data_IF_797305785732
#
_entry.id   IF_797305785732
#
_cell.length_a   1.000
_cell.length_b   1.000
_cell.length_c   1.000
_cell.angle_alpha   90.00
_cell.angle_beta   90.00
_cell.angle_gamma   90.00
#
_symmetry.space_group_name_H-M   'P 1'
#
loop_
_entity.id
_entity.type
_entity.pdbx_description
1 polymer ?
#
# COMPACT_ATOMS: atom_id res chain seq x y z
N UNK A 1 13.83 31.90 5.00
CA UNK A 1 13.22 31.08 4.32
C UNK A 1 12.64 29.69 4.93
N UNK A 2 10.99 29.37 5.04
CA UNK A 2 10.54 28.57 6.04
C UNK A 2 11.56 27.28 6.13
N UNK A 3 11.66 26.86 6.70
CA UNK A 3 12.14 25.39 6.75
C UNK A 3 11.02 24.19 7.26
N UNK A 4 10.51 23.92 5.77
CA UNK A 4 9.30 22.46 5.83
C UNK A 4 10.09 21.47 6.14
N UNK A 5 9.40 21.23 7.20
CA UNK A 5 10.06 19.88 8.12
C UNK A 5 8.99 18.67 7.76
N UNK A 6 9.83 17.73 7.40
CA UNK A 6 8.86 16.70 6.69
C UNK A 6 9.29 15.33 7.31
N UNK A 7 8.27 13.99 7.70
CA UNK A 7 8.86 12.77 8.13
C UNK A 7 8.87 12.09 7.16
N UNK A 8 9.45 11.10 6.73
CA UNK A 8 9.40 9.77 5.54
C UNK A 8 10.26 8.66 6.21
N UNK A 9 9.61 7.11 6.05
CA UNK A 9 10.18 6.07 6.29
C UNK A 9 11.55 6.24 5.03
N UNK A 10 12.64 6.28 5.42
CA UNK A 10 13.90 6.02 4.59
C UNK A 10 14.03 4.83 3.92
N UNK A 11 13.94 3.40 4.63
CA UNK A 11 14.31 2.15 4.92
C UNK A 11 13.39 1.74 5.41
N UNK A 12 12.77 0.16 4.53
CA UNK A 12 12.35 -0.56 5.42
C UNK A 12 13.29 -2.31 5.49
N UNK A 13 13.57 -3.14 6.35
CA UNK A 13 14.35 -4.23 6.03
C UNK A 13 13.86 -5.30 7.22
N UNK A 14 13.67 -6.67 6.34
CA UNK A 14 13.94 -7.89 6.97
C UNK A 14 15.00 -8.12 7.61
N UNK A 15 15.01 -8.70 8.92
CA UNK A 15 15.66 -9.17 9.48
C UNK A 15 15.57 -10.91 9.45
N UNK A 16 16.78 -11.15 8.56
CA UNK A 16 17.32 -12.64 8.23
C UNK A 16 17.49 -13.44 8.99
N UNK A 17 18.89 -12.84 9.54
CA UNK A 17 20.41 -12.88 10.58
C UNK A 17 20.68 -12.25 11.56
N UNK A 18 21.57 -12.56 12.11
CA UNK A 18 22.32 -11.33 13.02
C UNK A 18 23.40 -11.07 11.83
N UNK A 19 23.62 -9.80 12.05
CA UNK A 19 24.28 -8.45 10.69
C UNK A 19 23.84 -9.57 9.33
N UNK A 20 22.66 -9.83 9.32
CA UNK A 20 22.24 -9.77 7.53
C UNK A 20 20.94 -9.35 7.98
N UNK A 21 20.54 -8.33 6.68
CA UNK A 21 19.55 -7.67 6.59
C UNK A 21 18.95 -7.51 5.32
N UNK A 22 17.39 -8.05 4.77
CA UNK A 22 17.62 -7.60 3.26
C UNK A 22 15.66 -5.93 2.91
N UNK A 23 16.97 -5.25 2.48
CA UNK A 23 16.05 -3.97 1.87
C UNK A 23 14.66 -4.06 1.64
N UNK A 24 13.63 -4.00 1.66
CA UNK A 24 12.56 -3.83 1.11
C UNK A 24 12.14 -2.66 0.47
N UNK A 25 12.19 -1.63 1.17
CA UNK A 25 11.95 -0.65 0.77
C UNK A 25 12.96 0.54 0.92
N UNK A 26 13.28 1.27 -0.22
CA UNK A 26 14.06 2.42 0.30
C UNK A 26 13.37 3.83 -0.15
N UNK A 27 13.44 5.13 0.39
CA UNK A 27 13.14 6.79 0.19
C UNK A 27 13.97 7.40 -0.58
N UNK A 28 13.89 7.15 -1.46
CA UNK A 28 14.58 8.39 -3.25
C UNK A 28 14.46 9.83 -2.35
N UNK A 29 15.49 10.43 -1.90
CA UNK A 29 14.90 11.76 -1.52
C UNK A 29 15.03 13.05 -2.59
N UNK A 30 15.75 12.45 -4.33
CA UNK A 30 15.63 13.60 -4.90
C UNK A 30 14.41 13.45 -5.90
N UNK A 31 13.30 12.54 -6.10
CA UNK A 31 11.85 12.06 -6.43
C UNK A 31 10.84 12.03 -5.48
N UNK A 32 11.19 12.57 -4.16
CA UNK A 32 10.46 11.75 -2.94
C UNK A 32 9.26 10.85 -3.18
N UNK A 33 9.92 9.58 -3.63
CA UNK A 33 9.01 8.32 -3.53
C UNK A 33 9.61 7.26 -2.74
N UNK A 34 9.28 6.09 -2.76
CA UNK A 34 9.80 4.79 -3.15
C UNK A 34 10.43 3.85 -4.03
N UNK A 35 11.46 3.37 -3.57
CA UNK A 35 11.80 1.85 -4.27
C UNK A 35 11.32 0.67 -3.55
N UNK A 36 10.66 -0.15 -4.12
CA UNK A 36 10.55 -1.48 -3.24
C UNK A 36 10.09 -2.46 -4.52
N UNK A 37 10.77 -3.61 -3.28
CA UNK A 37 11.30 -4.53 -3.88
C UNK A 37 11.04 -5.98 -3.16
N UNK A 38 9.09 -6.35 -3.28
CA UNK A 38 8.17 -7.16 -2.54
C UNK A 38 8.91 -8.48 -2.81
N UNK A 39 9.33 -8.68 -4.05
CA UNK A 39 9.53 -10.05 -4.76
C UNK A 39 10.79 -10.82 -3.98
N UNK A 40 12.00 -10.19 -3.13
CA UNK A 40 12.90 -10.31 -2.17
C UNK A 40 12.68 -10.83 -0.89
N UNK A 41 11.19 -10.43 -0.76
CA UNK A 41 10.84 -10.35 1.11
C UNK A 41 10.88 -12.04 1.64
N UNK A 42 11.43 -12.39 2.37
CA UNK A 42 11.86 -13.48 3.37
C UNK A 42 10.11 -13.69 3.94
N UNK A 43 9.75 -12.81 4.55
CA UNK A 43 8.07 -12.89 5.12
C UNK A 43 7.23 -13.09 3.85
N UNK A 44 7.25 -12.69 3.10
CA UNK A 44 6.13 -12.72 2.00
C UNK A 44 6.62 -14.38 1.58
N UNK A 45 7.87 -14.42 1.23
CA UNK A 45 8.29 -16.16 1.02
C UNK A 45 7.75 -17.37 2.08
N UNK A 46 7.95 -17.12 3.41
CA UNK A 46 7.20 -17.68 4.75
C UNK A 46 5.97 -17.83 4.52
N UNK A 47 5.22 -16.74 4.31
CA UNK A 47 3.93 -16.37 4.62
C UNK A 47 3.35 -17.25 3.20
N UNK A 48 4.16 -17.57 2.21
CA UNK A 48 3.00 -17.78 0.94
C UNK A 48 3.35 -19.42 1.48
N UNK A 49 4.70 -20.47 1.45
CA UNK A 49 4.39 -21.50 2.15
C UNK A 49 3.52 -21.96 3.00
N UNK A 50 3.48 -21.28 4.09
CA UNK A 50 2.84 -21.51 5.27
C UNK A 50 1.12 -21.55 4.70
N UNK A 51 0.63 -21.16 4.08
CA UNK A 51 -0.93 -20.74 3.86
C UNK A 51 -0.47 -21.80 2.24
N UNK A 52 0.20 -22.80 1.69
CA UNK A 52 0.47 -23.22 0.23
C UNK A 52 -0.30 -22.58 -0.95
N UNK A 53 0.13 -21.10 -0.78
CA UNK A 53 0.20 -20.15 -1.90
C UNK A 53 1.32 -20.11 -2.99
N UNK A 54 1.42 -19.24 -3.70
CA UNK A 54 2.55 -18.74 -4.43
C UNK A 54 2.84 -17.45 -3.76
N UNK A 55 3.91 -16.87 -3.94
CA UNK A 55 4.60 -15.46 -3.66
C UNK A 55 3.87 -14.89 -4.44
N UNK A 56 3.64 -14.84 -5.71
CA UNK A 56 2.86 -14.01 -6.29
C UNK A 56 1.43 -13.49 -5.84
N UNK A 57 0.80 -14.92 -5.62
CA UNK A 57 -0.95 -14.27 -4.86
C UNK A 57 -0.70 -13.87 -3.56
N UNK A 58 0.58 -14.28 -2.37
CA UNK A 58 0.54 -12.83 -1.69
C UNK A 58 0.75 -11.83 -1.84
N UNK A 59 1.53 -11.08 -3.59
CA UNK A 59 1.87 -10.14 -3.59
C UNK A 59 1.01 -9.41 -4.08
N UNK A 60 -0.03 -10.38 -4.85
CA UNK A 60 -0.85 -9.60 -5.36
C UNK A 60 -1.90 -9.42 -4.29
N UNK A 61 -2.36 -9.97 -3.34
CA UNK A 61 -3.05 -9.57 -2.14
C UNK A 61 -2.75 -8.11 -1.35
N UNK A 62 -1.12 -7.64 -1.50
CA UNK A 62 -0.41 -6.68 -1.04
C UNK A 62 -1.27 -5.63 -1.99
N UNK A 63 -0.68 -5.62 -3.53
CA UNK A 63 -1.93 -5.04 -4.07
C UNK A 63 -3.16 -4.65 -3.97
N UNK A 64 -4.16 -5.43 -3.58
CA UNK A 64 -5.37 -5.46 -3.82
C UNK A 64 -5.66 -4.38 -2.08
N UNK A 65 -4.52 -4.80 -1.04
CA UNK A 65 -5.01 -3.84 0.10
C UNK A 65 -4.55 -2.09 -0.31
N UNK A 66 -3.00 -1.98 -0.91
CA UNK A 66 -2.84 -0.73 -1.30
C UNK A 66 -3.36 0.01 -2.00
N UNK A 67 -4.44 -0.77 -3.19
CA UNK A 67 -5.80 0.06 -3.70
C UNK A 67 -7.23 0.49 -2.98
N UNK A 68 -7.53 -0.30 -1.51
CA UNK A 68 -7.86 -0.17 -0.66
C UNK A 68 -8.06 0.89 0.02
N UNK A 69 -6.34 0.95 0.40
CA UNK A 69 -5.79 2.38 1.50
C UNK A 69 -5.72 3.34 0.79
N UNK A 70 -5.66 3.32 -0.79
CA UNK A 70 -5.53 4.75 -1.88
C UNK A 70 -6.72 5.16 -1.84
N UNK A 71 -7.52 4.03 -1.90
CA UNK A 71 -9.02 4.77 -1.92
C UNK A 71 -9.52 5.22 -1.07
N UNK A 72 -9.14 5.09 0.31
CA UNK A 72 -9.62 5.53 1.73
C UNK A 72 -9.10 7.01 1.48
N UNK A 73 -7.52 7.37 1.06
CA UNK A 73 -7.04 8.60 1.08
C UNK A 73 -7.83 9.42 0.03
N UNK A 74 -8.10 8.69 -1.13
CA UNK A 74 -8.87 10.02 -2.14
C UNK A 74 -9.97 10.23 -1.93
N UNK A 75 -10.99 9.24 -0.92
CA UNK A 75 -12.42 9.90 -0.72
C UNK A 75 -12.36 10.47 1.22
N UNK A 76 -11.11 10.85 1.27
CA UNK A 76 -10.51 11.98 2.50
C UNK A 76 -11.05 11.07 3.58
N UNK A 77 -10.88 9.69 3.94
CA UNK A 77 -11.08 8.76 5.10
C UNK A 77 -9.82 8.81 6.01
N UNK A 78 -9.96 9.45 6.73
CA UNK A 78 -8.65 9.78 7.71
C UNK A 78 -8.91 9.86 9.13
N UNK A 79 -9.86 9.58 9.98
CA UNK A 79 -10.33 9.25 11.00
C UNK A 79 -9.93 7.74 11.22
N UNK A 80 -9.70 7.35 12.42
CA UNK A 80 -9.06 6.82 13.17
C UNK A 80 -10.00 5.45 13.28
N UNK A 81 -11.47 5.48 13.56
CA UNK A 81 -12.40 4.69 13.46
C UNK A 81 -13.06 4.44 12.31
N UNK A 82 -12.96 5.15 11.57
CA UNK A 82 -13.31 4.78 10.24
C UNK A 82 -13.02 4.00 9.09
N UNK A 83 -10.96 4.31 9.23
CA UNK A 83 -10.25 3.73 8.68
C UNK A 83 -10.23 1.95 9.63
N UNK A 84 -9.89 2.14 10.53
CA UNK A 84 -10.38 1.08 11.88
C UNK A 84 -11.66 0.01 11.21
N UNK A 85 -12.47 0.60 10.82
CA UNK A 85 -13.97 -0.07 10.34
C UNK A 85 -13.81 -0.87 8.92
N UNK A 86 -13.41 0.11 8.13
CA UNK A 86 -13.08 -0.61 6.78
C UNK A 86 -11.62 -1.69 6.72
N UNK A 87 -10.79 -1.72 7.54
CA UNK A 87 -9.79 -2.48 7.63
C UNK A 87 -10.45 -4.09 8.55
N UNK A 88 -11.53 -3.73 9.09
CA UNK A 88 -12.04 -4.77 10.18
C UNK A 88 -13.17 -5.95 8.61
N UNK A 89 -13.88 -4.93 7.98
CA UNK A 89 -14.66 -5.25 6.68
C UNK A 89 -13.52 -5.94 5.68
N UNK A 90 -12.70 -5.66 5.70
CA UNK A 90 -11.45 -5.97 4.85
C UNK A 90 -11.62 -7.33 5.30
N UNK A 91 -11.03 -7.58 6.50
CA UNK A 91 -10.72 -9.38 6.87
C UNK A 91 -11.81 -10.11 7.11
N UNK A 92 -13.10 -9.36 7.15
CA UNK A 92 -14.43 -10.20 7.11
C UNK A 92 -15.10 -10.76 5.70
N UNK A 93 -15.01 -9.70 4.67
CA UNK A 93 -15.47 -9.88 3.49
C UNK A 93 -14.61 -9.01 2.23
N UNK A 94 -13.36 -9.44 1.92
CA UNK A 94 -11.50 -9.02 1.26
C UNK A 94 -12.45 -8.45 0.10
N UNK A 95 -12.95 -9.38 -0.91
CA UNK A 95 -13.38 -9.73 -2.23
C UNK A 95 -14.68 -8.44 -2.34
N UNK A 96 -15.42 -8.09 -1.39
CA UNK A 96 -16.69 -7.32 -1.73
C UNK A 96 -15.93 -5.62 -1.77
N UNK A 97 -15.18 -5.91 -0.32
CA UNK A 97 -14.55 -4.20 0.33
C UNK A 97 -13.83 -3.79 -0.97
N UNK A 98 -12.54 -5.16 -1.75
CA UNK A 98 -11.40 -4.39 -2.54
C UNK A 98 -12.65 -4.04 -4.03
N UNK A 99 -13.77 -5.03 -4.43
CA UNK A 99 -14.49 -4.26 -5.42
C UNK A 99 -14.92 -3.10 -5.64
N UNK A 100 -15.63 -2.54 -4.15
CA UNK A 100 -16.83 -1.24 -4.03
C UNK A 100 -15.50 -0.73 -3.88
N UNK A 101 -14.21 -0.85 -2.98
CA UNK A 101 -12.95 0.32 -3.13
C UNK A 101 -12.51 0.49 -5.01
N UNK A 102 -12.05 -0.38 -5.11
CA UNK A 102 -11.81 -0.52 -7.18
C UNK A 102 -12.53 0.34 -7.96
N UNK A 103 -13.91 -0.22 -7.81
CA UNK A 103 -14.69 0.43 -8.31
C UNK A 103 -15.50 2.37 -8.14
N UNK A 104 -15.18 2.89 -7.20
CA UNK A 104 -15.54 3.65 -6.37
C UNK A 104 -14.09 5.14 -6.87
N UNK A 105 -12.95 4.59 -6.53
CA UNK A 105 -11.69 4.44 -7.22
C UNK A 105 -11.58 4.79 -8.77
N UNK A 106 -11.65 4.29 -9.00
CA UNK A 106 -12.13 4.08 -10.67
C UNK A 106 -12.83 5.31 -11.25
N UNK A 107 -13.85 5.79 -10.55
CA UNK A 107 -15.05 6.72 -10.78
C UNK A 107 -14.88 7.99 -10.53
N UNK A 108 -13.90 8.13 -8.98
CA UNK A 108 -13.18 9.30 -8.81
C UNK A 108 -12.08 9.78 -9.35
N UNK A 109 -11.22 9.35 -9.85
CA UNK A 109 -9.66 8.86 -10.95
C UNK A 109 -10.61 9.81 -12.19
N UNK A 110 -11.96 8.97 -12.87
CA UNK A 110 -12.26 9.53 -13.56
C UNK A 110 -12.41 11.21 -13.61
N UNK A 111 -13.42 11.34 -12.69
CA UNK A 111 -13.82 12.71 -12.63
C UNK A 111 -12.73 13.52 -12.10
N UNK A 112 -11.52 13.32 -11.57
CA UNK A 112 -10.44 14.26 -11.64
C UNK A 112 -9.80 14.42 -12.61
N UNK A 113 -9.61 13.05 -13.71
CA UNK A 113 -9.04 13.64 -15.11
C UNK A 113 -10.07 14.44 -16.16
N UNK A 114 -11.51 14.79 -15.95
CA UNK A 114 -12.42 15.67 -16.01
C UNK A 114 -12.17 16.84 -15.70
N UNK A 115 -12.03 17.04 -14.47
CA UNK A 115 -12.00 18.20 -14.10
C UNK A 115 -10.57 19.06 -14.02
N UNK A 116 -9.80 18.37 -14.41
CA UNK A 116 -8.40 18.95 -14.34
C UNK A 116 -8.16 20.01 -15.48
N UNK A 117 -7.59 21.02 -14.81
CA UNK A 117 -7.45 22.26 -16.71
C UNK A 117 -6.66 21.51 -17.37
N UNK A 118 -7.19 21.90 -18.77
CA UNK A 118 -6.89 21.68 -20.11
C UNK A 118 -5.91 23.00 -19.97
N UNK A 119 -4.20 22.40 -19.57
CA UNK A 119 -3.47 23.27 -19.43
C UNK A 119 -2.68 23.51 -21.14
#
# INVERSE_FOLDING_TARGET
GVVKVRRRITVVQEVEDFEKYIKISTWDPRTDSHVVNLERSIHLQDIALKRGLDVSDVIEEIKRRSTVLEWMLIKGIKDAWDVSRIIFDYYYEPKAVYEKAKSELEELLKKESVEAPVE
#
